data_IF_926692623466
#
_entry.id   IF_926692623466
#
_cell.length_a   1.000
_cell.length_b   1.000
_cell.length_c   1.000
_cell.angle_alpha   90.00
_cell.angle_beta   90.00
_cell.angle_gamma   90.00
#
_symmetry.space_group_name_H-M   'P 1'
#
loop_
_entity.id
_entity.type
_entity.pdbx_description
1 polymer ?
#
# COMPACT_ATOMS: atom_id res chain seq x y z
N UNK A 1 7.67 -0.84 -4.38
CA UNK A 1 7.49 0.73 -4.96
C UNK A 1 6.34 1.65 -4.57
N UNK A 2 5.48 1.16 -4.82
CA UNK A 2 4.06 2.15 -4.09
C UNK A 2 3.65 1.40 -2.72
N UNK A 3 3.65 -0.16 -2.37
CA UNK A 3 3.74 -0.16 -0.89
C UNK A 3 4.21 0.30 -0.15
N UNK A 4 5.79 0.35 -0.26
CA UNK A 4 6.84 0.21 0.17
C UNK A 4 6.79 1.89 0.96
N UNK A 5 6.59 2.64 -0.23
CA UNK A 5 6.12 4.13 0.01
C UNK A 5 5.47 4.61 1.09
N UNK A 6 4.13 4.04 0.92
CA UNK A 6 3.25 4.11 2.01
C UNK A 6 3.67 3.61 3.20
N UNK A 7 4.00 1.84 3.32
CA UNK A 7 4.77 1.57 4.59
C UNK A 7 5.79 2.59 5.50
N UNK A 8 6.59 3.21 4.69
CA UNK A 8 7.85 4.12 5.28
C UNK A 8 7.11 5.77 5.32
N UNK A 9 6.19 5.99 4.66
CA UNK A 9 5.70 7.31 5.03
C UNK A 9 5.22 7.63 6.54
N UNK A 10 6.05 8.21 7.18
CA UNK A 10 5.49 8.67 8.65
C UNK A 10 4.34 9.75 9.23
N UNK A 11 4.05 9.86 7.86
CA UNK A 11 2.73 10.84 7.85
C UNK A 11 2.01 10.26 6.58
N UNK A 12 0.55 10.74 6.57
CA UNK A 12 -0.94 9.61 5.25
C UNK A 12 -0.28 10.80 4.09
N UNK A 13 0.16 10.05 2.77
CA UNK A 13 0.70 10.88 2.06
C UNK A 13 -0.73 11.62 0.97
N UNK A 14 -0.76 12.54 0.59
CA UNK A 14 -1.44 12.80 -0.48
C UNK A 14 -1.42 11.72 -1.64
N UNK A 15 -2.71 12.02 -3.12
CA UNK A 15 -1.52 11.20 -4.27
C UNK A 15 -0.44 12.16 -4.61
N UNK A 16 -0.65 13.67 -5.05
CA UNK A 16 0.58 14.38 -5.04
C UNK A 16 1.66 14.33 -4.48
N UNK A 17 1.47 13.82 -2.89
CA UNK A 17 2.85 13.94 -2.38
C UNK A 17 3.38 12.41 -3.09
N UNK A 18 2.36 11.19 -3.04
CA UNK A 18 2.90 9.83 -3.15
C UNK A 18 3.55 9.75 -4.48
N UNK A 19 2.91 10.49 -5.64
CA UNK A 19 3.66 11.20 -6.97
C UNK A 19 5.02 11.32 -6.56
N UNK A 20 5.57 12.18 -5.85
CA UNK A 20 7.06 12.73 -5.37
C UNK A 20 7.97 11.77 -5.03
N UNK A 21 7.40 11.21 -3.87
CA UNK A 21 8.06 9.97 -3.35
C UNK A 21 8.17 8.73 -3.97
N UNK A 22 7.64 8.51 -4.72
CA UNK A 22 7.64 7.01 -5.96
C UNK A 22 9.38 7.30 -6.53
N UNK A 23 10.26 6.49 -6.90
CA UNK A 23 11.01 6.13 -7.26
C UNK A 23 11.24 7.01 -8.65
N UNK A 24 10.24 6.58 -9.52
CA UNK A 24 10.03 6.49 -10.94
C UNK A 24 8.61 6.78 -11.23
N UNK A 25 8.48 7.75 -11.66
CA UNK A 25 7.22 8.70 -12.37
C UNK A 25 6.02 7.53 -13.06
N UNK A 26 5.75 7.16 -11.86
CA UNK A 26 4.57 6.11 -12.32
C UNK A 26 3.48 6.89 -13.17
N UNK A 27 2.43 6.59 -14.19
CA UNK A 27 1.54 6.91 -15.25
C UNK A 27 0.52 7.53 -13.90
N UNK A 28 -0.26 8.64 -13.81
CA UNK A 28 -1.58 9.12 -13.06
C UNK A 28 -2.20 8.00 -12.46
N UNK A 29 -2.76 7.03 -14.01
CA UNK A 29 -3.96 6.13 -14.00
C UNK A 29 -3.42 5.21 -13.30
N UNK A 30 -2.20 4.46 -13.43
CA UNK A 30 -1.87 3.25 -13.38
C UNK A 30 -1.57 3.53 -11.63
N UNK A 31 -1.18 4.45 -10.77
CA UNK A 31 -0.80 5.10 -9.71
C UNK A 31 -2.58 4.60 -8.74
N UNK A 32 -3.69 5.17 -9.92
CA UNK A 32 -4.74 5.02 -9.22
C UNK A 32 -5.15 3.27 -9.08
N UNK A 33 -5.15 3.50 -10.36
CA UNK A 33 -5.03 1.36 -10.50
C UNK A 33 -4.45 0.71 -9.37
N UNK A 34 -3.43 1.22 -8.65
CA UNK A 34 -2.80 0.21 -7.66
C UNK A 34 -3.27 0.85 -6.07
N UNK A 35 -3.86 1.87 -6.09
CA UNK A 35 -4.85 2.62 -5.15
C UNK A 35 -5.75 1.83 -5.26
N UNK A 36 -6.62 1.63 -5.64
CA UNK A 36 -7.66 1.45 -6.00
C UNK A 36 -7.83 -0.33 -5.53
N UNK A 37 -6.89 -0.93 -6.27
CA UNK A 37 -6.25 -2.37 -5.37
C UNK A 37 -6.70 -2.74 -4.38
N UNK A 38 -5.36 -2.16 -3.58
CA UNK A 38 -4.71 -2.14 -2.71
C UNK A 38 -6.06 -1.69 -1.48
N UNK A 39 -7.14 -0.85 -2.16
CA UNK A 39 -8.15 -0.18 -1.18
C UNK A 39 -9.09 -1.58 -1.16
N UNK A 40 -9.51 -1.65 -2.18
CA UNK A 40 -9.96 -3.39 -2.05
C UNK A 40 -9.50 -3.86 -1.66
N UNK A 41 -8.28 -4.46 -1.72
CA UNK A 41 -7.40 -5.50 -0.83
C UNK A 41 -7.54 -5.21 0.57
N UNK A 42 -8.28 -4.32 1.26
CA UNK A 42 -8.20 -4.22 2.81
C UNK A 42 -6.76 -3.62 2.76
N UNK A 43 -5.55 -3.46 2.30
CA UNK A 43 -4.23 -2.58 2.33
C UNK A 43 -4.15 -1.37 3.27
N UNK A 44 -4.91 -0.25 1.97
CA UNK A 44 -5.09 0.93 2.49
C UNK A 44 -6.01 1.47 1.85
N UNK A 45 -6.39 2.25 3.18
CA UNK A 45 -7.53 3.57 3.50
C UNK A 45 -7.19 4.79 3.11
N UNK A 46 -8.25 5.40 2.14
CA UNK A 46 -8.56 6.58 1.90
C UNK A 46 -9.26 7.84 2.24
N UNK A 47 -8.77 8.49 3.13
CA UNK A 47 -9.08 9.60 4.16
C UNK A 47 -9.05 10.85 3.52
N UNK A 48 -9.67 12.16 4.19
CA UNK A 48 -9.24 13.43 4.32
C UNK A 48 -8.04 13.55 4.06
N UNK A 49 -7.16 13.21 5.10
CA UNK A 49 -6.08 13.90 5.54
C UNK A 49 -4.82 12.82 4.31
N UNK A 50 -5.17 11.90 3.85
CA UNK A 50 -4.39 11.55 3.34
C UNK A 50 -4.27 9.77 2.75
N UNK A 51 -3.57 8.86 2.14
CA UNK A 51 -3.45 7.59 2.26
C UNK A 51 -2.88 6.77 2.93
N UNK A 52 -3.40 6.16 3.71
CA UNK A 52 -2.84 5.21 5.40
C UNK A 52 -2.68 4.09 4.75
N UNK A 53 -1.48 3.56 5.22
CA UNK A 53 -1.47 1.68 5.37
C UNK A 53 -1.96 1.04 6.05
N UNK A 54 -2.85 0.26 6.30
CA UNK A 54 -3.49 -0.38 7.24
C UNK A 54 -3.27 -1.83 8.07
N UNK A 55 -2.83 -2.43 6.88
CA UNK A 55 -2.53 -3.80 6.87
C UNK A 55 -1.43 -4.15 7.33
N UNK A 56 -1.83 -5.12 8.66
CA UNK A 56 -0.75 -5.71 9.49
C UNK A 56 -0.67 -7.05 9.30
N UNK A 57 0.19 -8.10 9.13
CA UNK A 57 0.33 -9.27 8.66
C UNK A 57 -0.09 -9.95 10.38
N UNK A 58 -0.21 -11.15 9.57
CA UNK A 58 -1.29 -11.74 10.93
C UNK A 58 -0.23 -13.03 10.69
N UNK A 59 0.48 -12.72 12.39
CA UNK A 59 1.80 -13.75 12.56
C UNK A 59 1.24 -15.04 12.27
N UNK A 60 0.34 -15.27 12.47
CA UNK A 60 -0.07 -17.16 11.99
C UNK A 60 0.30 -17.46 10.30
N UNK A 61 -0.60 -15.96 9.53
CA UNK A 61 -0.13 -16.50 8.47
C UNK A 61 1.01 -16.04 7.48
N UNK A 62 1.99 -15.54 8.36
CA UNK A 62 3.41 -15.74 8.14
C UNK A 62 4.21 -16.97 8.46
N UNK A 63 3.62 -17.69 9.32
CA UNK A 63 3.87 -19.09 9.80
C UNK A 63 3.58 -20.12 9.39
N UNK A 64 1.81 -19.99 8.42
CA UNK A 64 1.57 -20.56 7.05
C UNK A 64 2.29 -20.81 6.01
N UNK A 65 2.77 -19.21 5.25
CA UNK A 65 3.52 -19.41 4.27
C UNK A 65 4.68 -19.72 4.74
N UNK A 66 5.60 -19.90 5.75
CA UNK A 66 6.88 -20.43 6.00
C UNK A 66 6.14 -22.43 5.91
N UNK A 67 5.33 -23.00 6.30
CA UNK A 67 5.31 -23.99 6.27
C UNK A 67 4.85 -24.59 4.75
N UNK A 68 5.08 -23.76 3.84
CA UNK A 68 4.92 -24.13 2.66
C UNK A 68 3.01 -24.31 2.09
N UNK A 69 2.32 -24.04 2.95
CA UNK A 69 0.70 -24.35 2.42
C UNK A 69 -0.16 -23.33 1.54
N UNK A 70 -0.19 -23.55 0.44
CA UNK A 70 -0.65 -22.67 -0.61
C UNK A 70 -2.39 -22.68 -0.30
N UNK A 71 -2.20 -21.74 -0.22
CA UNK A 71 -4.33 -21.08 -0.51
C UNK A 71 -4.82 -21.40 -1.82
#
# INVERSE_FOLDING_TARGET
MVEDALRKADEPPTLAELKRILPRKTMHSTLLTILDYLQQSGKILITTKGIVWVFAPRKEIEALKRRGLTL
#
